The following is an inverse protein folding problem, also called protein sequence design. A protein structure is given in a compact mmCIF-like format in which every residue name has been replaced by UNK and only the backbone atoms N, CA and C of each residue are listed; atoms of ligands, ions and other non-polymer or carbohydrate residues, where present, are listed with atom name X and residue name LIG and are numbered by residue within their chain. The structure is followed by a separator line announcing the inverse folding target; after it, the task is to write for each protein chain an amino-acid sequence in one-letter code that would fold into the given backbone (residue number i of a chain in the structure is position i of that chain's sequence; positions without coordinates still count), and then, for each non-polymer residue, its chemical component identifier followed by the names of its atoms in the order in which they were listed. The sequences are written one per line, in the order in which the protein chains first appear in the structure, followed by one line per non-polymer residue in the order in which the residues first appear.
data_IF_463013838813
#
_entry.id   IF_463013838813
#
_cell.length_a   1.000
_cell.length_b   1.000
_cell.length_c   1.000
_cell.angle_alpha   90.00
_cell.angle_beta   90.00
_cell.angle_gamma   90.00
#
_symmetry.space_group_name_H-M   'P 1'
#
loop_
_entity.id
_entity.type
_entity.pdbx_description
1 polymer ?
#
# COMPACT_ATOMS: atom_id res chain seq x y z
N UNK A 1 -27.31 58.60 42.13
CA UNK A 1 -25.86 58.32 41.42
C UNK A 1 -25.62 57.55 40.73
N UNK A 2 -26.30 57.20 39.72
CA UNK A 2 -26.40 56.37 38.85
C UNK A 2 -25.26 56.47 38.09
N UNK A 3 -24.05 55.18 38.03
CA UNK A 3 -23.07 54.67 37.30
C UNK A 3 -23.45 53.58 36.41
N UNK A 4 -24.00 54.10 35.03
CA UNK A 4 -23.73 53.11 34.17
C UNK A 4 -22.87 53.48 32.90
N UNK A 5 -22.13 52.66 33.50
CA UNK A 5 -20.75 52.91 32.61
C UNK A 5 -21.08 51.48 30.93
N UNK A 6 -21.27 52.44 30.08
CA UNK A 6 -22.15 51.58 28.60
C UNK A 6 -20.68 50.63 28.48
N UNK A 7 -21.01 49.48 28.21
CA UNK A 7 -20.46 48.68 27.24
C UNK A 7 -19.65 48.27 26.28
N UNK A 8 -20.10 49.73 25.49
CA UNK A 8 -18.89 50.77 24.83
C UNK A 8 -17.56 51.14 24.60
N UNK A 9 -17.33 51.86 25.88
CA UNK A 9 -16.32 52.36 26.02
C UNK A 9 -15.26 50.92 26.52
N UNK A 10 -15.45 49.87 27.13
CA UNK A 10 -14.72 48.86 27.36
C UNK A 10 -14.31 48.22 26.26
N UNK A 11 -15.21 48.06 25.23
CA UNK A 11 -14.50 47.61 23.94
C UNK A 11 -13.41 48.44 23.54
N UNK A 12 -13.20 49.65 23.33
CA UNK A 12 -11.82 50.46 22.60
C UNK A 12 -10.65 50.54 22.92
N UNK A 13 -10.77 50.33 24.17
CA UNK A 13 -9.88 49.75 25.02
C UNK A 13 -8.78 48.72 25.10
N UNK A 14 -8.95 47.68 25.03
CA UNK A 14 -9.00 46.13 24.50
C UNK A 14 -8.29 46.02 22.94
N UNK A 15 -7.66 46.75 22.42
CA UNK A 15 -7.35 46.06 21.05
C UNK A 15 -7.47 44.81 20.47
N UNK A 16 -8.38 44.25 20.98
CA UNK A 16 -8.63 42.77 20.73
C UNK A 16 -9.71 42.69 19.37
N UNK A 17 -10.17 43.71 18.81
CA UNK A 17 -10.93 43.79 17.47
C UNK A 17 -10.18 43.53 16.38
N UNK A 18 -9.19 44.16 16.35
CA UNK A 18 -7.93 44.38 15.17
C UNK A 18 -6.94 43.25 14.84
N UNK A 19 -6.85 42.57 16.00
CA UNK A 19 -6.29 41.28 16.16
C UNK A 19 -7.27 39.93 15.85
N UNK A 20 -8.42 39.88 15.96
CA UNK A 20 -9.34 38.94 15.33
C UNK A 20 -9.94 39.33 14.11
N UNK A 21 -9.90 40.29 13.60
CA UNK A 21 -10.29 40.79 11.95
C UNK A 21 -9.33 40.65 11.20
N UNK A 22 -7.71 40.86 11.44
CA UNK A 22 -6.48 40.25 11.06
C UNK A 22 -6.05 39.08 10.99
N UNK A 23 -6.59 38.08 11.79
CA UNK A 23 -6.88 36.79 11.94
C UNK A 23 -7.93 36.18 10.81
N UNK A 24 -8.94 36.80 10.87
CA UNK A 24 -10.40 36.56 9.53
C UNK A 24 -9.74 36.90 8.15
N UNK A 25 -8.91 37.87 8.28
CA UNK A 25 -8.31 37.97 6.49
C UNK A 25 -7.15 37.45 5.99
N UNK A 26 -6.42 36.28 7.19
CA UNK A 26 -5.51 35.27 6.54
C UNK A 26 -6.50 34.29 5.29
N UNK A 27 -5.89 34.36 4.41
CA UNK A 27 -5.94 34.04 2.75
C UNK A 27 -6.90 32.64 3.42
N UNK A 28 -7.72 32.29 3.01
CA UNK A 28 -8.67 30.91 3.36
C UNK A 28 -8.14 30.10 1.94
N UNK A 29 -6.84 29.54 2.54
CA UNK A 29 -5.97 28.46 1.51
C UNK A 29 -7.45 27.99 1.56
N UNK A 30 -8.00 27.84 0.69
CA UNK A 30 -8.91 26.73 -0.05
C UNK A 30 -8.49 25.24 0.36
N UNK A 31 -9.31 24.37 1.26
CA UNK A 31 -8.53 23.33 1.29
C UNK A 31 -8.04 22.23 -0.33
N UNK A 32 -6.97 22.27 -0.47
CA UNK A 32 -6.56 22.07 -1.54
C UNK A 32 -7.41 20.29 -1.55
N UNK A 33 -8.07 20.54 -2.53
CA UNK A 33 -8.71 19.40 -2.66
C UNK A 33 -7.93 17.92 -3.28
N UNK A 34 -7.59 16.99 -2.22
CA UNK A 34 -6.93 15.75 -3.01
C UNK A 34 -6.33 15.42 -4.19
N UNK A 35 -7.57 16.09 -5.16
CA UNK A 35 -7.34 16.04 -6.87
C UNK A 35 -6.38 17.10 -7.09
N UNK A 36 -6.46 18.10 -6.16
CA UNK A 36 -5.47 19.57 -6.94
C UNK A 36 -3.93 19.32 -6.42
N UNK A 37 -3.63 18.60 -5.34
CA UNK A 37 -2.49 18.23 -4.31
C UNK A 37 -1.81 17.12 -5.26
N UNK A 38 -2.99 15.75 -5.35
CA UNK A 38 -2.10 15.63 -6.52
C UNK A 38 -1.82 15.66 -7.78
N UNK A 39 -2.21 16.66 -8.63
CA UNK A 39 -2.07 17.12 -9.92
C UNK A 39 -0.43 17.66 -9.52
N UNK A 40 -0.18 18.62 -8.39
CA UNK A 40 0.46 19.68 -8.04
C UNK A 40 2.05 18.54 -7.89
N UNK A 41 2.02 17.69 -7.36
CA UNK A 41 3.03 16.72 -6.26
C UNK A 41 3.23 15.83 -7.99
N UNK A 42 2.85 15.59 -8.80
CA UNK A 42 3.00 14.56 -10.29
C UNK A 42 3.55 15.75 -11.28
N UNK A 43 2.82 16.99 -11.42
CA UNK A 43 3.88 18.03 -11.66
C UNK A 43 5.19 18.32 -11.24
N UNK A 44 5.89 18.41 -10.45
CA UNK A 44 6.99 18.56 -9.52
C UNK A 44 7.58 17.36 -9.34
N UNK A 45 7.21 15.93 -9.29
CA UNK A 45 7.96 14.71 -9.73
C UNK A 45 9.05 15.04 -10.83
N UNK A 46 9.09 15.94 -11.59
CA UNK A 46 9.77 15.71 -13.21
C UNK A 46 11.21 16.72 -11.91
N UNK A 47 10.70 17.72 -11.30
CA UNK A 47 11.75 18.16 -10.65
C UNK A 47 12.64 17.66 -9.75
N UNK A 48 12.16 16.14 -9.91
CA UNK A 48 13.02 15.27 -8.51
C UNK A 48 14.17 14.51 -9.00
N UNK A 49 15.05 14.36 -8.37
CA UNK A 49 16.03 13.33 -8.79
C UNK A 49 15.73 12.08 -9.43
N UNK A 50 16.36 11.66 -10.22
CA UNK A 50 16.20 10.45 -11.21
C UNK A 50 15.82 9.16 -10.45
N UNK A 51 16.44 9.07 -9.32
CA UNK A 51 16.85 7.76 -8.17
C UNK A 51 15.42 8.03 -7.54
N UNK A 52 14.77 9.21 -7.00
CA UNK A 52 14.22 9.03 -6.05
C UNK A 52 12.85 9.01 -6.69
N UNK A 53 12.40 9.66 -8.26
CA UNK A 53 11.48 9.42 -9.04
C UNK A 53 11.50 7.91 -9.67
N UNK A 54 12.45 7.18 -9.42
CA UNK A 54 12.19 5.71 -10.21
C UNK A 54 12.05 4.96 -8.68
N UNK A 55 12.09 4.94 -7.71
CA UNK A 55 12.00 4.23 -6.51
C UNK A 55 10.50 4.40 -6.42
N UNK A 56 9.68 5.99 -6.54
CA UNK A 56 8.18 6.04 -6.49
C UNK A 56 7.68 5.35 -7.03
N UNK A 57 7.66 5.54 -8.78
CA UNK A 57 7.44 5.27 -10.04
C UNK A 57 7.26 3.04 -9.79
N UNK A 58 8.60 2.95 -9.57
CA UNK A 58 8.92 1.25 -9.52
C UNK A 58 8.16 0.58 -8.09
N UNK A 59 7.82 1.28 -7.05
CA UNK A 59 7.43 0.40 -5.77
C UNK A 59 6.66 -1.02 -5.80
N UNK A 60 5.48 -0.41 -6.55
CA UNK A 60 4.60 -0.80 -6.59
C UNK A 60 4.94 -2.64 -7.47
N UNK A 61 5.27 -2.18 -8.77
CA UNK A 61 5.69 -3.30 -9.21
C UNK A 61 6.45 -4.25 -8.95
N UNK A 62 7.57 -3.53 -8.24
CA UNK A 62 8.97 -4.18 -7.34
C UNK A 62 8.09 -5.17 -6.44
N UNK A 63 7.16 -4.53 -5.36
CA UNK A 63 6.07 -5.38 -4.65
C UNK A 63 6.01 -6.60 -5.14
N UNK A 64 4.99 -6.05 -6.56
CA UNK A 64 4.49 -6.84 -7.13
C UNK A 64 5.19 -8.25 -7.83
N UNK A 65 6.46 -7.96 -8.11
CA UNK A 65 7.68 -9.24 -8.13
C UNK A 65 8.15 -10.07 -7.39
N UNK A 66 8.28 -9.13 -6.31
CA UNK A 66 7.98 -10.61 -5.38
C UNK A 66 7.11 -11.28 -4.65
N UNK A 67 5.69 -10.72 -4.86
CA UNK A 67 4.49 -12.03 -4.74
C UNK A 67 5.08 -12.95 -5.85
N UNK A 68 5.08 -12.39 -7.03
CA UNK A 68 5.27 -13.43 -8.15
C UNK A 68 6.09 -14.60 -7.51
N UNK A 69 7.41 -14.15 -7.22
CA UNK A 69 8.57 -15.17 -7.03
C UNK A 69 7.96 -15.75 -5.79
N UNK A 70 7.26 -15.46 -4.75
CA UNK A 70 6.34 -15.79 -3.63
C UNK A 70 5.59 -17.37 -4.62
N UNK A 71 5.17 -16.43 -5.35
CA UNK A 71 3.79 -17.96 -5.65
C UNK A 71 4.45 -18.92 -6.87
N UNK A 72 5.41 -18.57 -7.37
CA UNK A 72 6.07 -19.34 -8.00
C UNK A 72 7.07 -20.87 -6.98
N UNK A 73 7.57 -20.41 -5.93
CA UNK A 73 7.96 -20.98 -5.19
C UNK A 73 6.62 -21.71 -4.47
N UNK A 74 5.80 -20.97 -4.16
CA UNK A 74 5.10 -22.28 -3.43
C UNK A 74 4.38 -22.91 -3.65
N UNK A 75 4.11 -22.56 -5.08
CA UNK A 75 3.60 -23.48 -6.21
C UNK A 75 4.14 -24.75 -6.46
N UNK A 76 5.85 -24.72 -7.00
CA UNK A 76 6.40 -25.82 -6.90
C UNK A 76 7.11 -26.29 -5.58
N UNK A 77 6.58 -26.04 -5.07
CA UNK A 77 6.59 -26.83 -2.91
C UNK A 77 5.53 -27.49 -3.38
N UNK A 78 4.29 -26.75 -3.53
CA UNK A 78 2.97 -27.34 -2.89
C UNK A 78 2.98 -28.55 -4.14
N UNK A 79 3.21 -28.68 -5.40
CA UNK A 79 3.55 -29.47 -6.22
C UNK A 79 4.22 -30.54 -6.15
N UNK A 80 4.95 -30.62 -5.30
CA UNK A 80 6.07 -31.88 -4.68
C UNK A 80 5.27 -32.19 -3.78
N UNK A 81 4.41 -31.90 -2.85
CA UNK A 81 4.15 -32.15 -1.62
C UNK A 81 2.32 -32.85 -2.05
N UNK A 82 2.03 -32.54 -2.89
CA UNK A 82 0.59 -33.13 -3.32
C UNK A 82 0.97 -34.43 -4.80
N UNK A 83 2.30 -34.08 -4.86
CA UNK A 83 2.76 -35.40 -6.49
C UNK A 83 1.67 -34.98 -7.39
N UNK A 84 1.61 -33.83 -7.95
CA UNK A 84 0.82 -32.81 -9.03
C UNK A 84 1.80 -32.96 -10.17
N UNK A 85 1.79 -33.50 -11.00
CA UNK A 85 2.82 -33.73 -12.14
C UNK A 85 2.14 -33.22 -13.30
N UNK A 86 0.47 -33.54 -13.26
CA UNK A 86 -0.07 -32.43 -14.75
C UNK A 86 0.17 -31.33 -14.94
N UNK A 87 -0.05 -30.39 -15.87
CA UNK A 87 -0.35 -29.31 -16.16
C UNK A 87 0.07 -27.63 -15.37
N UNK A 88 1.73 -28.28 -15.41
CA UNK A 88 2.78 -27.42 -14.72
C UNK A 88 2.36 -26.08 -15.02
N UNK A 89 2.63 -26.14 -16.29
CA UNK A 89 2.60 -24.22 -16.71
C UNK A 89 1.36 -23.36 -16.48
N UNK A 90 0.02 -24.60 -16.59
CA UNK A 90 -1.38 -23.70 -16.05
C UNK A 90 -1.54 -23.66 -14.39
N UNK A 91 -0.62 -24.08 -13.99
CA UNK A 91 -0.57 -23.51 -12.55
C UNK A 91 0.41 -22.79 -12.00
N UNK A 92 1.17 -22.59 -12.97
CA UNK A 92 2.64 -21.69 -12.55
C UNK A 92 1.76 -20.15 -13.12
N UNK A 93 1.83 -20.04 -14.29
CA UNK A 93 1.74 -19.30 -14.26
C UNK A 93 0.28 -17.75 -13.54
N UNK A 94 -0.80 -18.55 -13.29
CA UNK A 94 -1.76 -18.03 -12.64
C UNK A 94 -0.97 -17.45 -11.10
N UNK A 95 -0.36 -18.82 -10.88
CA UNK A 95 0.10 -18.50 -9.39
C UNK A 95 1.71 -17.60 -9.36
N UNK A 96 1.84 -17.11 -10.42
CA UNK A 96 2.67 -15.76 -10.38
C UNK A 96 2.28 -14.23 -11.04
N UNK A 97 1.07 -14.94 -12.02
CA UNK A 97 0.56 -13.42 -12.73
C UNK A 97 -0.80 -12.74 -11.21
N UNK A 98 -1.03 -13.76 -10.90
CA UNK A 98 -2.67 -13.54 -10.20
C UNK A 98 -1.31 -12.60 -8.77
N UNK A 99 -0.71 -13.40 -8.01
CA UNK A 99 -0.10 -12.45 -7.11
C UNK A 99 0.60 -11.06 -7.37
N UNK A 100 1.27 -10.76 -8.27
CA UNK A 100 2.02 -10.03 -9.25
C UNK A 100 0.78 -9.01 -9.32
N UNK A 101 -0.32 -8.91 -9.88
CA UNK A 101 -1.37 -7.76 -10.16
C UNK A 101 -1.86 -7.11 -8.94
N UNK A 102 -2.06 -8.40 -8.54
CA UNK A 102 -2.90 -7.98 -6.87
C UNK A 102 -2.30 -7.16 -6.05
N UNK A 103 -0.92 -7.60 -5.57
CA UNK A 103 0.10 -6.83 -4.74
C UNK A 103 0.37 -5.77 -5.35
N UNK A 104 0.98 -5.59 -6.53
CA UNK A 104 1.24 -3.92 -7.24
C UNK A 104 -0.32 -3.35 -7.32
N UNK A 105 -2.06 -3.66 -7.74
CA UNK A 105 -2.41 -2.74 -7.18
C UNK A 105 -3.14 -2.59 -6.08
N UNK A 106 -2.65 -3.40 -4.79
CA UNK A 106 -2.50 -3.07 -3.37
C UNK A 106 -1.71 -2.09 -3.04
N UNK A 107 -0.55 -2.00 -3.44
CA UNK A 107 0.47 -1.37 -3.27
C UNK A 107 0.19 0.72 -3.76
N UNK A 108 -0.03 0.31 -4.66
CA UNK A 108 -0.85 1.75 -5.65
C UNK A 108 -1.69 2.03 -4.94
N UNK A 109 -2.43 1.74 -4.53
CA UNK A 109 -3.78 2.09 -4.08
C UNK A 109 -3.67 2.49 -2.30
N UNK A 110 -3.18 1.55 -1.51
CA UNK A 110 -2.92 1.55 -0.11
C UNK A 110 -2.32 2.58 0.41
N UNK A 111 -0.74 2.70 -0.48
CA UNK A 111 -0.03 3.55 -0.20
C UNK A 111 0.34 4.81 -1.30
N UNK A 112 0.70 4.46 -2.43
CA UNK A 112 0.98 5.27 -3.25
C UNK A 112 -0.25 6.46 -3.43
N UNK A 113 -1.30 6.54 -3.39
CA UNK A 113 -2.33 6.83 -3.68
C UNK A 113 -2.93 7.42 -2.20
N UNK A 114 -2.44 7.05 -1.41
CA UNK A 114 -2.83 7.61 -0.16
C UNK A 114 -1.86 8.79 0.24
N UNK A 115 -0.60 8.48 -0.24
CA UNK A 115 0.37 9.65 0.15
C UNK A 115 0.07 10.81 -0.94
N UNK A 116 -0.26 10.40 -2.67
CA UNK A 116 -0.64 11.36 -3.47
C UNK A 116 -1.43 12.31 -2.89
N UNK A 117 -2.68 11.74 -2.26
CA UNK A 117 -4.00 12.47 -1.66
C UNK A 117 -3.92 13.15 -0.32
N UNK A 118 -2.76 13.06 0.37
CA UNK A 118 -2.24 14.05 1.27
C UNK A 118 -2.82 12.85 2.52
N UNK A 119 -3.49 11.90 2.92
CA UNK A 119 -4.22 11.29 3.61
C UNK A 119 -2.76 10.15 4.41
N UNK A 120 -1.88 10.92 4.36
CA UNK A 120 -1.07 9.73 4.64
C UNK A 120 0.22 10.79 5.54
N UNK A 121 -0.03 11.24 6.72
CA UNK A 121 1.35 12.29 7.09
C UNK A 121 1.66 11.50 7.99
N UNK A 122 2.09 10.13 8.57
CA UNK A 122 2.81 9.86 8.89
C UNK A 122 4.07 8.50 8.52
N UNK A 123 5.48 9.14 8.74
CA UNK A 123 5.64 8.11 8.36
C UNK A 123 5.80 6.45 8.89
N UNK A 124 5.95 6.41 10.15
CA UNK A 124 5.27 5.21 10.35
C UNK A 124 4.23 4.49 10.05
N UNK A 125 2.97 4.97 9.74
CA UNK A 125 1.88 4.60 8.79
C UNK A 125 2.39 4.21 7.50
N UNK A 126 2.78 4.98 6.51
CA UNK A 126 3.21 4.22 5.70
C UNK A 126 4.44 3.08 5.89
N UNK A 127 5.59 3.25 6.54
CA UNK A 127 6.48 1.70 6.97
C UNK A 127 5.16 0.88 6.79
N UNK A 128 4.17 1.20 8.13
CA UNK A 128 3.69 -0.41 8.41
C UNK A 128 2.82 -0.86 7.47
N UNK A 129 2.53 -0.06 6.97
CA UNK A 129 0.96 -0.62 5.44
C UNK A 129 2.20 -1.52 4.31
N UNK A 130 3.53 -0.62 4.25
CA UNK A 130 4.49 -1.77 3.74
C UNK A 130 4.47 -2.85 4.47
N UNK A 131 4.75 -2.63 5.54
CA UNK A 131 4.93 -4.35 6.36
C UNK A 131 3.91 -5.23 5.47
N UNK A 132 3.04 -4.82 5.99
CA UNK A 132 1.47 -5.62 5.61
C UNK A 132 1.43 -5.90 4.26
N UNK A 133 1.67 -5.08 3.54
CA UNK A 133 1.66 -5.85 2.08
C UNK A 133 2.89 -6.52 1.82
N UNK A 134 3.62 -6.27 2.09
CA UNK A 134 5.07 -7.59 2.55
C UNK A 134 4.85 -8.38 2.79
N UNK A 135 4.06 -8.46 4.03
CA UNK A 135 4.03 -10.01 4.85
C UNK A 135 3.00 -10.62 4.44
N UNK A 136 1.46 -9.98 3.83
CA UNK A 136 0.73 -10.39 3.87
C UNK A 136 0.42 -11.09 2.28
N UNK A 137 0.22 -9.49 1.47
CA UNK A 137 0.44 -9.60 0.17
C UNK A 137 1.42 -10.58 -0.72
N UNK A 138 2.64 -10.75 -0.48
CA UNK A 138 3.99 -10.94 -1.27
C UNK A 138 3.71 -12.25 -0.49
N UNK A 139 4.03 -12.47 0.47
CA UNK A 139 3.68 -13.55 1.75
C UNK A 139 3.01 -14.53 1.84
N UNK A 140 1.42 -14.52 2.20
CA UNK A 140 0.95 -15.26 2.76
C UNK A 140 -0.78 -15.64 1.29
N UNK A 141 -0.73 -14.62 0.53
CA UNK A 141 -1.68 -14.88 -0.55
C UNK A 141 -1.02 -15.43 -1.44
N UNK A 142 0.31 -15.68 -1.84
CA UNK A 142 0.51 -16.08 -3.25
C UNK A 142 0.55 -17.89 -2.26
N UNK A 143 0.78 -18.27 -1.21
CA UNK A 143 0.84 -19.47 -0.90
C UNK A 143 -0.55 -19.76 -0.71
N UNK A 144 -1.86 -19.37 -0.36
CA UNK A 144 -2.87 -19.42 -0.66
C UNK A 144 -3.68 -19.51 -1.91
N UNK A 145 -2.95 -18.86 -3.27
CA UNK A 145 -3.46 -18.82 -4.12
C UNK A 145 -2.70 -20.71 -4.71
N UNK A 146 -1.56 -20.55 -4.57
CA UNK A 146 -0.68 -21.93 -5.04
C UNK A 146 -1.83 -23.26 -4.16
N UNK A 147 -2.07 -23.01 -3.32
CA UNK A 147 -2.61 -24.41 -3.02
C UNK A 147 -4.57 -24.47 -2.95
N UNK A 148 -5.02 -23.23 -3.80
CA UNK A 148 -6.45 -23.20 -4.47
C UNK A 148 -5.96 -23.89 -6.05
N UNK A 149 -5.26 -23.47 -6.54
CA UNK A 149 -4.94 -23.75 -7.91
C UNK A 149 -4.56 -25.49 -7.93
N UNK A 150 -3.46 -25.68 -7.11
CA UNK A 150 -3.16 -27.51 -7.05
C UNK A 150 -4.36 -28.42 -6.67
N UNK A 151 -5.06 -27.55 -5.32
CA UNK A 151 -6.34 -27.88 -5.38
C UNK A 151 -7.33 -28.68 -6.07
N UNK A 152 -7.36 -27.18 -7.04
CA UNK A 152 -8.65 -27.42 -8.27
C UNK A 152 -7.85 -28.79 -9.43
N UNK A 153 -6.18 -28.81 -9.10
CA UNK A 153 -5.80 -29.56 -10.56
C UNK A 153 -6.12 -31.44 -10.04
N UNK A 154 -6.22 -31.52 -8.51
CA UNK A 154 -6.28 -32.16 -7.88
C UNK A 154 -7.94 -32.95 -8.23
N UNK A 155 -8.55 -31.95 -8.04
CA UNK A 155 -10.11 -32.09 -8.31
C UNK A 155 -10.65 -32.68 -9.83
N UNK A 156 -9.63 -32.12 -10.52
CA UNK A 156 -10.04 -32.56 -12.00
C UNK A 156 -9.11 -33.76 -12.32
N UNK A 157 -8.28 -33.94 -12.59
CA UNK A 157 -7.19 -35.00 -12.75
C UNK A 157 -7.03 -36.44 -11.85
N UNK A 158 -7.39 -35.88 -10.57
CA UNK A 158 -7.16 -36.99 -9.43
C UNK A 158 -8.77 -37.32 -9.14
N UNK A 159 -10.13 -37.10 -9.20
CA UNK A 159 -11.18 -36.94 -8.52
C UNK A 159 -11.28 -38.34 -6.99
N UNK A 160 -10.49 -39.27 -7.10
CA UNK A 160 -10.36 -40.56 -6.32
C UNK A 160 -9.69 -39.64 -5.33
N UNK A 161 -8.78 -39.04 -5.59
CA UNK A 161 -7.65 -38.33 -4.22
C UNK A 161 -8.57 -37.34 -3.92
N UNK A 162 -9.14 -36.43 -4.11
CA UNK A 162 -9.82 -35.59 -3.98
C UNK A 162 -10.53 -35.35 -2.25
N UNK A 163 -10.65 -34.57 -1.55
CA UNK A 163 -10.82 -34.40 -0.20
C UNK A 163 -12.30 -34.45 0.06
N UNK A 164 -13.14 -34.84 0.66
CA UNK A 164 -14.52 -34.20 0.44
C UNK A 164 -14.95 -32.86 1.11
N UNK A 165 -15.61 -32.34 0.66
CA UNK A 165 -15.86 -30.50 0.38
C UNK A 165 -15.50 -30.32 2.00
N UNK A 166 -16.12 -30.95 3.08
CA UNK A 166 -15.97 -31.02 4.31
C UNK A 166 -14.71 -30.69 4.84
N UNK A 167 -13.89 -31.74 4.29
CA UNK A 167 -12.66 -32.06 4.91
C UNK A 167 -11.07 -31.14 4.00
N UNK A 168 -11.78 -30.94 2.88
CA UNK A 168 -10.91 -29.54 1.82
C UNK A 168 -9.97 -28.86 2.91
N UNK A 169 -10.71 -27.71 3.60
CA UNK A 169 -10.21 -26.92 4.71
C UNK A 169 -8.86 -27.30 5.43
N UNK A 170 -9.52 -28.20 6.02
CA UNK A 170 -8.62 -29.06 7.33
C UNK A 170 -7.16 -29.63 6.17
N UNK A 171 -7.55 -29.89 4.98
CA UNK A 171 -6.39 -30.55 4.45
C UNK A 171 -5.46 -29.51 3.39
N UNK A 172 -6.19 -28.64 2.86
CA UNK A 172 -5.25 -27.42 2.90
C UNK A 172 -4.77 -26.83 4.09
N UNK A 173 -5.08 -27.11 5.45
CA UNK A 173 -4.68 -25.81 6.16
C UNK A 173 -3.03 -26.63 6.59
N UNK A 174 -3.42 -28.28 6.61
CA UNK A 174 -2.31 -29.05 7.00
C UNK A 174 -1.42 -28.95 6.12
N UNK A 175 -1.49 -28.86 4.51
CA UNK A 175 -0.76 -28.76 3.62
C UNK A 175 0.09 -27.38 3.81
N UNK A 176 -0.38 -26.58 4.08
CA UNK A 176 0.29 -25.06 3.94
C UNK A 176 0.86 -24.75 5.23
N UNK A 177 0.74 -25.59 6.25
CA UNK A 177 1.91 -25.51 7.54
C UNK A 177 3.46 -25.59 6.95
N UNK A 178 3.77 -26.88 6.54
CA UNK A 178 4.84 -26.99 6.00
C UNK A 178 5.85 -25.80 5.28
N UNK A 179 4.41 -25.55 4.44
CA UNK A 179 4.95 -24.39 2.83
C UNK A 179 5.39 -23.51 3.94
N UNK A 180 4.41 -23.01 4.44
CA UNK A 180 4.53 -21.28 5.28
C UNK A 180 5.71 -21.52 6.10
N UNK A 181 6.51 -22.21 6.99
CA UNK A 181 7.52 -22.72 7.91
C UNK A 181 8.70 -22.37 6.81
N UNK A 182 8.79 -23.09 5.76
CA UNK A 182 9.85 -22.99 4.67
C UNK A 182 9.56 -21.82 4.33
N UNK A 183 8.73 -21.01 3.93
CA UNK A 183 9.05 -19.85 3.07
C UNK A 183 8.85 -18.82 4.54
N UNK A 184 8.96 -18.66 5.64
CA UNK A 184 9.32 -17.90 6.64
C UNK A 184 9.87 -16.73 6.44
N UNK A 185 11.24 -17.03 6.27
CA UNK A 185 12.50 -16.43 5.98
C UNK A 185 12.29 -15.30 4.59
N UNK A 186 11.15 -16.17 3.48
CA UNK A 186 11.03 -15.23 2.47
C UNK A 186 10.04 -14.41 3.06
N UNK A 187 9.02 -14.49 3.70
CA UNK A 187 7.75 -13.70 4.30
C UNK A 187 8.51 -12.43 5.05
N UNK A 188 9.63 -12.89 6.02
CA UNK A 188 10.57 -12.05 6.46
C UNK A 188 11.13 -10.70 5.57
N UNK A 189 11.70 -11.30 4.57
CA UNK A 189 12.12 -10.20 3.97
C UNK A 189 11.56 -9.81 2.97
N UNK A 190 9.87 -10.15 2.66
CA UNK A 190 9.17 -9.06 1.69
C UNK A 190 8.99 -8.36 3.00
N UNK A 191 8.24 -8.77 4.10
CA UNK A 191 7.94 -7.51 4.90
C UNK A 191 9.05 -6.37 5.33
N UNK A 192 10.54 -6.34 5.18
CA UNK A 192 11.55 -6.05 5.35
C UNK A 192 11.54 -4.88 4.12
N UNK A 193 11.22 -5.80 3.08
CA UNK A 193 11.74 -4.86 1.79
C UNK A 193 10.42 -4.35 1.47
N UNK A 194 9.27 -4.18 2.26
CA UNK A 194 7.93 -3.02 2.24
C UNK A 194 8.08 -2.36 3.09
N UNK A 195 8.74 -2.61 4.26
CA UNK A 195 9.10 -1.39 4.63
C UNK A 195 9.95 -0.50 4.72
N UNK A 196 11.08 -0.80 3.76
CA UNK A 196 11.77 -0.21 3.13
C UNK A 196 11.36 0.79 2.31
N UNK A 197 10.69 0.12 1.37
CA UNK A 197 9.74 1.00 0.10
C UNK A 197 9.08 1.88 0.85
N UNK A 198 7.94 1.38 1.80
CA UNK A 198 7.23 2.24 2.37
C UNK A 198 8.18 3.55 3.34
N UNK A 199 9.08 3.65 3.95
CA UNK A 199 9.65 4.69 4.93
C UNK A 199 10.25 5.71 3.35
N UNK A 200 10.86 4.58 1.83
CA UNK A 200 11.48 5.74 0.88
C UNK A 200 10.20 6.21 0.23
N UNK A 201 9.06 5.63 -0.20
CA UNK A 201 8.00 6.20 -0.72
C UNK A 201 7.51 7.56 0.13
N UNK A 202 7.56 7.56 1.32
CA UNK A 202 7.03 9.07 2.68
C UNK A 202 7.98 9.78 2.50
N UNK A 203 9.54 9.39 2.64
CA UNK A 203 10.74 10.59 2.15
C UNK A 203 10.67 11.10 0.61
N UNK A 204 10.54 9.98 -0.33
CA UNK A 204 10.13 11.16 -1.43
C UNK A 204 9.26 12.20 -1.44
N UNK A 205 8.00 11.64 -0.99
CA UNK A 205 6.73 12.58 -0.85
C UNK A 205 6.76 13.63 0.47
N UNK A 206 7.66 13.82 0.98
CA UNK A 206 7.85 14.80 1.52
C UNK A 206 8.57 15.89 1.29
N UNK A 207 9.84 15.02 0.63
CA UNK A 207 10.60 15.75 -0.57
C UNK A 207 9.68 16.97 -1.34
N UNK A 208 9.01 15.97 -2.44
CA UNK A 208 7.73 16.75 -3.36
C UNK A 208 7.14 17.85 -2.28
N UNK A 209 6.74 17.59 -1.32
CA UNK A 209 5.93 18.88 -0.43
C UNK A 209 6.93 19.80 0.08
N UNK A 210 8.36 20.05 0.35
CA UNK A 210 8.68 21.28 0.35
C UNK A 210 9.31 22.26 -0.61
N UNK A 211 9.26 21.22 -2.20
CA UNK A 211 9.03 22.26 -3.13
C UNK A 211 8.34 23.42 -3.34
N UNK A 212 8.84 24.19 -4.30
CA UNK A 212 7.93 25.29 -4.24
C UNK A 212 6.85 25.08 -4.75
N UNK A 213 5.64 25.78 -5.29
CA UNK A 213 4.51 25.70 -6.09
C UNK A 213 5.62 25.71 -7.61
N UNK A 214 4.85 25.12 -8.78
CA UNK A 214 5.48 25.78 -10.28
C UNK A 214 4.44 26.92 -10.46
N UNK A 215 5.28 28.17 -10.36
CA UNK A 215 4.51 29.36 -11.25
C UNK A 215 3.31 29.10 -12.40
N UNK A 216 3.20 28.04 -12.87
CA UNK A 216 2.25 27.62 -14.17
C UNK A 216 1.23 27.21 -13.72
N UNK A 217 0.46 26.89 -12.77
CA UNK A 217 -0.92 26.28 -12.20
C UNK A 217 -1.74 27.53 -11.81
N UNK A 218 -2.42 27.48 -12.89
CA UNK A 218 -3.54 28.72 -12.69
C UNK A 218 -4.59 28.68 -11.10
N UNK A 219 -4.57 29.78 -10.41
CA UNK A 219 -5.35 29.90 -9.06
C UNK A 219 -6.95 29.65 -9.22
#
# INVERSE_FOLDING_TARGET
MKMTTTREELKDDMGWDNELENDLEQPRISPVTGRELRARLLDQMEKLSSSDRKIFNNAAPLMGVGAAMGGLVSNSMLRTLMQVREASLASALPSAFIPFLTVTMIHQVVLTESLLGGRLNCELCATTRGILIGAIGSGVHPIAMALLLNGMLIARYRPWDAPTPGEALRHMLKLSKPVMRRLTPFMLAQAAFGAYLGSKQFSVYTKLRSLPPSEDLPA
#
